data_IF_521270901638
#
_entry.id   IF_521270901638
#
_cell.length_a   1.000
_cell.length_b   1.000
_cell.length_c   1.000
_cell.angle_alpha   90.00
_cell.angle_beta   90.00
_cell.angle_gamma   90.00
#
_symmetry.space_group_name_H-M   'P 1'
#
loop_
_entity.id
_entity.type
_entity.pdbx_description
1 polymer ?
#
# COMPACT_ATOMS: atom_id res chain seq x y z
N UNK A 1 0.38 -5.38 -22.66
CA UNK A 1 0.11 -4.60 -21.84
C UNK A 1 -1.65 -5.36 -20.81
N UNK A 2 -1.24 -6.35 -20.28
CA UNK A 2 -2.65 -6.27 -19.32
C UNK A 2 -3.40 -4.83 -18.92
N UNK A 3 -4.63 -5.01 -19.11
CA UNK A 3 -5.80 -4.09 -18.96
C UNK A 3 -5.65 -3.80 -17.58
N UNK A 4 -5.31 -2.22 -16.66
CA UNK A 4 -5.32 -1.68 -15.85
C UNK A 4 -6.24 -0.51 -15.77
N UNK A 5 -8.07 -1.40 -14.75
CA UNK A 5 -8.71 -0.40 -14.71
C UNK A 5 -8.69 0.20 -12.76
N UNK A 6 -8.11 1.56 -13.51
CA UNK A 6 -7.43 2.16 -12.56
C UNK A 6 -9.12 3.19 -12.02
N UNK A 7 -9.71 3.28 -10.73
CA UNK A 7 -10.80 4.18 -10.12
C UNK A 7 -10.43 4.70 -9.31
N UNK A 8 -11.34 5.93 -9.35
CA UNK A 8 -10.99 7.00 -8.74
C UNK A 8 -10.31 7.17 -7.40
N UNK A 9 -9.71 8.02 -6.89
CA UNK A 9 -9.50 7.97 -5.62
C UNK A 9 -10.27 8.41 -4.71
N UNK A 10 -10.87 7.40 -3.59
CA UNK A 10 -11.66 8.20 -2.33
C UNK A 10 -11.09 9.16 -1.77
N UNK A 11 -11.40 10.44 -1.64
CA UNK A 11 -10.68 11.69 -0.76
C UNK A 11 -10.86 12.86 -1.54
N UNK A 12 -10.56 13.75 -1.09
CA UNK A 12 -10.30 14.85 -0.89
C UNK A 12 -9.32 15.34 -2.13
N UNK A 13 -8.58 15.86 -3.21
CA UNK A 13 -7.37 16.10 -3.79
C UNK A 13 -6.18 17.22 -3.35
N UNK A 14 -6.13 16.37 -2.09
CA UNK A 14 -4.58 17.00 -1.13
C UNK A 14 -3.31 16.37 -0.95
N UNK A 15 -2.44 16.60 -0.91
CA UNK A 15 -1.85 15.86 -0.79
C UNK A 15 -0.48 15.43 -2.16
N UNK A 16 0.37 14.65 -2.21
CA UNK A 16 1.15 14.88 -3.42
C UNK A 16 0.74 12.82 -4.01
N UNK A 17 0.60 12.55 -5.45
CA UNK A 17 -0.24 11.50 -6.32
C UNK A 17 1.05 10.50 -5.90
N UNK A 18 0.35 9.39 -6.11
CA UNK A 18 0.97 7.89 -5.44
C UNK A 18 0.64 7.14 -6.49
N UNK A 19 1.26 5.92 -7.00
CA UNK A 19 0.76 4.55 -7.58
C UNK A 19 1.62 4.07 -6.83
N UNK A 20 1.28 2.70 -6.40
CA UNK A 20 2.06 1.31 -6.45
C UNK A 20 1.43 0.49 -7.30
N UNK A 21 2.57 -0.28 -7.80
CA UNK A 21 2.83 -1.44 -8.70
C UNK A 21 3.71 -2.62 -8.08
N UNK A 22 2.74 -3.86 -7.57
CA UNK A 22 3.54 -4.72 -7.54
C UNK A 22 3.96 -5.62 -8.50
N UNK A 23 5.34 -6.08 -8.60
CA UNK A 23 5.46 -7.00 -9.54
C UNK A 23 5.49 -8.96 -9.32
N UNK A 24 4.83 -8.86 -8.65
CA UNK A 24 4.20 -9.94 -8.04
C UNK A 24 2.75 -9.95 -6.97
N UNK A 25 2.54 -11.01 -6.03
CA UNK A 25 1.46 -11.08 -4.73
C UNK A 25 1.74 -10.44 -3.53
N UNK A 26 0.61 -9.13 -3.60
CA UNK A 26 0.77 -8.45 -2.48
C UNK A 26 0.54 -8.93 -1.16
N UNK A 27 1.31 -9.57 -0.60
CA UNK A 27 0.57 -10.51 0.65
C UNK A 27 0.52 -9.83 2.04
N UNK A 28 0.99 -8.21 2.48
CA UNK A 28 1.01 -7.35 3.09
C UNK A 28 0.26 -5.99 2.58
N UNK A 29 -0.53 -5.29 3.41
CA UNK A 29 -0.82 -4.35 3.98
C UNK A 29 -0.82 -3.75 5.05
N UNK A 30 0.28 -2.81 4.59
CA UNK A 30 0.60 -2.22 6.74
C UNK A 30 -0.17 -0.90 6.28
N UNK A 31 -0.78 -0.59 7.49
CA UNK A 31 -1.14 1.13 7.45
C UNK A 31 -0.88 1.58 9.11
N UNK A 32 -0.39 2.71 8.74
CA UNK A 32 -0.72 3.67 9.71
C UNK A 32 -1.80 4.57 10.26
N UNK A 33 -2.43 4.36 10.93
CA UNK A 33 -3.50 5.13 11.27
C UNK A 33 -3.81 5.44 12.87
N UNK A 34 -4.24 6.87 13.04
CA UNK A 34 -4.36 7.39 14.25
C UNK A 34 -6.06 6.79 14.76
N UNK A 35 -6.60 8.05 15.99
CA UNK A 35 -7.70 8.22 16.64
C UNK A 35 -8.74 9.14 15.70
N UNK A 36 -9.97 8.48 15.55
CA UNK A 36 -10.93 9.48 14.56
C UNK A 36 -11.14 8.87 13.39
N UNK A 37 -10.25 7.57 12.84
CA UNK A 37 -10.84 7.42 11.24
C UNK A 37 -10.09 7.78 10.39
N UNK A 38 -8.72 8.53 10.31
CA UNK A 38 -7.46 8.33 9.77
C UNK A 38 -6.61 7.73 9.77
N UNK A 39 -6.40 7.64 8.21
CA UNK A 39 -5.10 6.51 7.68
C UNK A 39 -3.97 7.81 7.60
N UNK A 40 -2.65 7.99 8.44
CA UNK A 40 -1.46 8.82 8.21
C UNK A 40 -1.18 7.92 7.33
N UNK A 41 -0.73 6.51 7.01
CA UNK A 41 -0.15 6.38 5.84
C UNK A 41 -0.42 4.64 5.31
N UNK A 42 0.24 4.19 4.43
CA UNK A 42 -0.37 2.70 4.04
C UNK A 42 1.11 2.43 2.90
N UNK A 43 1.60 1.36 3.34
CA UNK A 43 2.69 0.67 2.65
C UNK A 43 2.36 -1.08 2.25
N UNK A 44 3.24 -1.26 0.90
CA UNK A 44 2.54 -2.48 0.55
C UNK A 44 3.87 -3.51 0.60
N UNK A 45 3.78 -4.91 0.94
CA UNK A 45 4.44 -5.68 0.80
C UNK A 45 4.03 -6.91 -0.36
N UNK A 46 4.90 -7.46 -1.28
CA UNK A 46 4.63 -8.23 -2.22
C UNK A 46 6.00 -9.54 -2.15
N UNK A 47 5.43 -10.47 -2.56
CA UNK A 47 6.07 -11.55 -3.24
C UNK A 47 6.01 -11.67 -4.10
N UNK A 48 7.68 -11.86 -4.79
CA UNK A 48 8.17 -11.85 -6.22
C UNK A 48 7.26 -13.15 -6.92
N UNK A 49 6.97 -13.14 -8.27
CA UNK A 49 6.20 -14.29 -8.74
C UNK A 49 7.29 -15.17 -9.23
N UNK A 50 8.34 -14.95 -9.36
CA UNK A 50 9.78 -16.06 -9.67
C UNK A 50 9.69 -16.43 -8.47
N UNK A 51 8.94 -16.60 -7.36
CA UNK A 51 9.37 -17.06 -6.64
C UNK A 51 11.04 -17.19 -5.32
N UNK A 52 11.02 -15.85 -5.70
CA UNK A 52 12.43 -15.27 -5.08
C UNK A 52 11.85 -15.03 -3.23
N UNK A 53 12.05 -14.92 -2.27
CA UNK A 53 11.72 -14.98 -0.76
C UNK A 53 12.07 -13.20 -0.88
N UNK A 54 13.16 -12.36 -1.55
CA UNK A 54 13.53 -11.00 -1.74
C UNK A 54 11.72 -9.99 -2.53
N UNK A 55 10.72 -10.23 -1.37
CA UNK A 55 9.67 -9.76 -1.97
C UNK A 55 9.71 -8.21 -2.10
N UNK A 56 9.18 -7.46 -2.96
CA UNK A 56 9.41 -6.00 -3.43
C UNK A 56 8.28 -5.39 -1.83
N UNK A 57 9.07 -4.38 -1.32
CA UNK A 57 7.86 -3.78 -0.36
C UNK A 57 8.25 -2.38 -1.06
N UNK A 58 6.73 -1.37 -0.78
CA UNK A 58 7.00 0.04 -1.46
C UNK A 58 7.21 0.85 -0.61
N UNK A 59 7.65 2.12 -0.78
CA UNK A 59 7.69 3.19 0.36
C UNK A 59 6.55 3.49 0.93
N UNK A 60 6.48 4.01 2.36
CA UNK A 60 5.71 4.35 3.13
C UNK A 60 5.02 5.95 2.29
N UNK A 61 3.80 5.62 2.22
CA UNK A 61 2.72 6.51 0.93
C UNK A 61 2.28 7.22 2.25
N UNK A 62 2.25 8.83 2.10
CA UNK A 62 1.26 9.35 3.40
C UNK A 62 2.53 10.30 4.39
N UNK A 63 1.61 10.47 5.65
CA UNK A 63 2.39 10.90 7.02
C UNK A 63 2.98 10.42 7.49
N UNK A 64 3.37 11.13 8.91
CA UNK A 64 4.45 10.15 9.69
C UNK A 64 3.68 9.44 11.15
N UNK A 65 2.32 9.71 11.37
CA UNK A 65 1.80 9.43 12.50
C UNK A 65 1.05 7.83 12.62
N UNK A 66 0.21 7.85 13.36
CA UNK A 66 -0.87 6.84 13.71
C UNK A 66 0.49 5.84 14.15
N UNK A 67 -0.81 4.74 14.83
CA UNK A 67 -0.47 3.24 15.12
C UNK A 67 -0.10 2.03 14.03
N UNK A 68 0.53 0.99 14.01
CA UNK A 68 1.14 0.49 12.65
C UNK A 68 -0.02 -0.61 12.97
N UNK A 69 -0.50 -1.17 12.02
CA UNK A 69 -1.35 -2.31 11.76
C UNK A 69 -0.67 -3.23 10.37
N UNK A 70 -0.74 -4.58 10.69
CA UNK A 70 -0.25 -4.95 9.53
C UNK A 70 -1.49 -6.28 9.06
N UNK A 71 -1.81 -6.43 7.73
CA UNK A 71 -2.79 -6.82 7.58
C UNK A 71 -2.00 -7.90 6.23
N UNK A 72 -2.06 -9.22 7.00
CA UNK A 72 -1.95 -10.51 6.08
C UNK A 72 -2.91 -10.89 5.25
N UNK A 73 -2.78 -11.27 4.26
CA UNK A 73 -3.35 -11.93 3.30
C UNK A 73 -3.04 -13.14 2.87
N UNK A 74 -4.07 -14.03 3.41
CA UNK A 74 -3.98 -15.60 3.23
C UNK A 74 -4.46 -15.79 1.51
#
# INVERSE_FOLDING_TARGET
MKDAYLLDPGGPPRGEPWVYKADGRVTHIILGHGVAYVIDSISFRAESCDGSTLGSSSDRLGGRGGQRTDVSMS
#
